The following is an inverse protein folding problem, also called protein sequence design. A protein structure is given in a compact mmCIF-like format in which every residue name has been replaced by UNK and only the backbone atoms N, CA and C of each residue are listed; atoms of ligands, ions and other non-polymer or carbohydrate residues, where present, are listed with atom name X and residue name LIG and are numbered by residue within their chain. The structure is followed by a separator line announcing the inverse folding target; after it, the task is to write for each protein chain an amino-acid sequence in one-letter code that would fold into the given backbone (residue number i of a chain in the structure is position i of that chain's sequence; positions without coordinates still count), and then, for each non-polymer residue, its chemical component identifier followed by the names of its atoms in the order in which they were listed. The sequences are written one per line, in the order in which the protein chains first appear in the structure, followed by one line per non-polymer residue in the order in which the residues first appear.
data_IF_650342216908
#
_entry.id   IF_650342216908
#
_cell.length_a   1.000
_cell.length_b   1.000
_cell.length_c   1.000
_cell.angle_alpha   90.00
_cell.angle_beta   90.00
_cell.angle_gamma   90.00
#
_symmetry.space_group_name_H-M   'P 1'
#
loop_
_entity.id
_entity.type
_entity.pdbx_description
1 polymer ?
#
# COMPACT_ATOMS: atom_id res chain seq x y z
N UNK A 1 4.96 -9.62 72.80
CA UNK A 1 5.49 -10.48 71.71
C UNK A 1 5.08 -11.22 70.76
N UNK A 2 4.12 -10.62 69.40
CA UNK A 2 5.17 -10.17 68.24
C UNK A 2 4.63 -9.37 67.54
N UNK A 3 5.15 -8.27 66.97
CA UNK A 3 4.75 -7.14 65.95
C UNK A 3 5.45 -7.92 64.63
N UNK A 4 4.56 -8.79 64.01
CA UNK A 4 4.83 -9.11 62.45
C UNK A 4 3.48 -8.89 61.56
N UNK A 5 3.54 -8.13 61.55
CA UNK A 5 2.10 -7.48 59.92
C UNK A 5 2.55 -6.02 59.55
N UNK A 6 3.83 -6.53 58.84
CA UNK A 6 4.33 -5.58 58.29
C UNK A 6 4.92 -6.61 56.67
N UNK A 7 4.08 -5.80 55.66
CA UNK A 7 4.85 -5.96 54.26
C UNK A 7 3.92 -7.29 53.58
N UNK A 8 3.00 -7.49 53.75
CA UNK A 8 2.30 -7.90 52.29
C UNK A 8 2.09 -7.41 51.45
N UNK A 9 3.14 -7.30 50.82
CA UNK A 9 3.10 -7.49 48.63
C UNK A 9 2.89 -6.15 48.34
N UNK A 10 2.56 -4.59 48.30
CA UNK A 10 2.59 -3.93 47.34
C UNK A 10 2.81 -4.52 45.66
N UNK A 11 3.78 -5.34 45.51
CA UNK A 11 3.95 -5.93 44.05
C UNK A 11 2.80 -6.52 43.48
N UNK A 12 1.56 -5.93 43.07
CA UNK A 12 0.79 -6.40 41.85
C UNK A 12 0.62 -5.71 41.23
N UNK A 13 1.12 -4.64 40.31
CA UNK A 13 1.32 -4.01 38.81
C UNK A 13 2.61 -3.33 38.40
N UNK A 14 3.28 -4.90 38.08
CA UNK A 14 3.89 -4.80 36.92
C UNK A 14 3.98 -5.71 35.80
N UNK A 15 3.56 -5.07 34.75
CA UNK A 15 3.88 -5.61 33.59
C UNK A 15 2.64 -6.83 33.17
N UNK A 16 2.22 -6.55 32.01
CA UNK A 16 2.45 -6.90 30.48
C UNK A 16 1.46 -5.78 29.40
N UNK A 17 2.35 -4.09 29.18
CA UNK A 17 1.94 -3.56 28.18
C UNK A 17 2.47 -4.82 26.87
N UNK A 18 2.06 -5.56 26.57
CA UNK A 18 1.65 -6.27 25.18
C UNK A 18 1.88 -5.11 23.95
N UNK A 19 3.04 -4.55 24.03
CA UNK A 19 3.29 -3.86 22.67
C UNK A 19 3.52 -4.50 21.63
N UNK A 20 1.85 -4.84 20.60
CA UNK A 20 2.15 -5.76 19.57
C UNK A 20 3.14 -5.56 18.31
N UNK A 21 4.53 -5.97 18.95
CA UNK A 21 5.45 -5.66 17.73
C UNK A 21 5.13 -6.23 16.70
N UNK A 22 4.81 -4.91 15.41
CA UNK A 22 4.21 -5.20 13.64
C UNK A 22 4.87 -6.81 13.19
N UNK A 23 3.26 -7.49 12.89
CA UNK A 23 3.76 -8.93 12.20
C UNK A 23 5.16 -8.78 11.33
N UNK A 24 6.12 -9.42 11.56
CA UNK A 24 6.98 -9.19 10.53
C UNK A 24 6.84 -8.85 9.13
N UNK A 25 7.02 -8.25 8.00
CA UNK A 25 6.34 -8.61 6.85
C UNK A 25 6.94 -10.28 5.95
N UNK A 26 6.18 -10.13 5.51
CA UNK A 26 6.82 -11.65 4.57
C UNK A 26 7.66 -11.55 3.26
N UNK A 27 8.74 -11.87 3.09
CA UNK A 27 9.42 -11.91 2.25
C UNK A 27 9.28 -12.47 0.63
N UNK A 28 8.69 -11.78 -0.64
CA UNK A 28 8.16 -12.65 -1.59
C UNK A 28 9.23 -12.17 -2.94
N UNK A 29 8.93 -12.83 -4.10
CA UNK A 29 9.31 -12.55 -5.47
C UNK A 29 8.84 -12.59 -6.29
N UNK A 30 7.88 -11.46 -6.80
CA UNK A 30 6.22 -11.28 -7.12
C UNK A 30 7.21 -11.90 -9.06
N UNK A 31 6.08 -12.43 -9.74
CA UNK A 31 6.78 -12.66 -10.73
C UNK A 31 5.00 -12.35 -12.22
N UNK A 32 5.67 -11.74 -12.76
CA UNK A 32 4.61 -10.80 -13.88
C UNK A 32 4.31 -12.03 -14.90
N UNK A 33 3.41 -12.64 -15.56
CA UNK A 33 2.92 -13.85 -16.08
C UNK A 33 1.82 -13.10 -17.28
N UNK A 34 2.24 -12.89 -18.86
CA UNK A 34 1.32 -12.47 -19.74
C UNK A 34 1.29 -13.69 -20.70
N UNK A 35 -0.19 -13.48 -20.90
CA UNK A 35 -1.03 -14.76 -21.90
C UNK A 35 -0.33 -14.59 -22.90
N UNK A 36 -0.25 -15.86 -23.91
CA UNK A 36 0.62 -15.54 -25.35
C UNK A 36 -1.08 -15.70 -26.16
N UNK A 37 -1.30 -14.03 -26.79
CA UNK A 37 -2.90 -14.06 -27.10
C UNK A 37 -2.94 -12.31 -27.37
N UNK A 38 -3.56 -12.17 -28.33
CA UNK A 38 -3.85 -10.75 -28.79
C UNK A 38 -4.90 -9.98 -27.98
N UNK A 39 -5.14 -10.63 -26.39
CA UNK A 39 -6.01 -9.67 -25.30
C UNK A 39 -5.18 -10.51 -23.92
N UNK A 40 -3.67 -10.06 -24.08
CA UNK A 40 -3.05 -10.68 -23.25
C UNK A 40 -3.47 -10.48 -21.86
N UNK A 41 -4.42 -11.05 -21.14
CA UNK A 41 -4.24 -10.62 -19.26
C UNK A 41 -3.07 -10.78 -18.78
N UNK A 42 -2.41 -10.01 -18.12
CA UNK A 42 -1.22 -9.71 -17.13
C UNK A 42 -2.05 -10.39 -16.10
N UNK A 43 -1.12 -11.55 -15.39
CA UNK A 43 -1.54 -11.98 -13.89
C UNK A 43 -0.08 -11.85 -12.82
N UNK A 44 -0.02 -11.19 -12.05
CA UNK A 44 0.92 -11.03 -11.02
C UNK A 44 0.70 -12.23 -9.92
N UNK A 45 1.63 -13.39 -10.37
CA UNK A 45 1.56 -14.15 -9.20
C UNK A 45 2.36 -13.27 -7.68
N UNK A 46 2.24 -13.18 -6.41
CA UNK A 46 2.89 -13.07 -5.73
C UNK A 46 3.32 -14.11 -4.83
N UNK A 47 2.76 -14.67 -4.73
CA UNK A 47 2.49 -15.68 -3.26
C UNK A 47 0.99 -16.47 -3.87
N UNK A 48 1.34 -17.96 -2.99
CA UNK A 48 0.26 -18.89 -3.50
C UNK A 48 -1.70 -18.69 -3.26
N UNK A 49 -1.28 -17.43 -2.33
CA UNK A 49 -3.03 -17.18 -1.84
C UNK A 49 -2.97 -15.71 -2.49
N UNK A 50 -1.91 -15.13 -3.20
CA UNK A 50 -2.29 -14.11 -3.55
C UNK A 50 -1.91 -14.25 -5.22
N UNK A 51 -2.96 -14.07 -6.19
CA UNK A 51 -2.89 -13.93 -7.59
C UNK A 51 -3.69 -13.38 -7.71
N UNK A 52 -3.22 -11.52 -8.45
CA UNK A 52 -3.79 -10.85 -9.02
C UNK A 52 -4.18 -10.64 -10.76
N UNK A 53 -5.10 -10.85 -11.61
CA UNK A 53 -5.84 -10.88 -12.26
C UNK A 53 -5.30 -9.28 -12.90
N UNK A 54 -4.57 -8.98 -13.75
CA UNK A 54 -4.52 -6.99 -13.78
C UNK A 54 -5.29 -6.88 -14.94
N UNK A 55 -5.85 -5.50 -14.61
CA UNK A 55 -6.82 -4.86 -15.92
C UNK A 55 -5.92 -3.29 -15.66
N UNK A 56 -5.66 -2.45 -17.25
CA UNK A 56 -4.75 -1.64 -17.04
C UNK A 56 -6.08 -0.70 -16.78
N UNK A 57 -5.44 0.73 -15.54
CA UNK A 57 -5.92 1.51 -14.82
C UNK A 57 -6.20 2.86 -15.76
N UNK A 58 -7.64 3.20 -16.06
CA UNK A 58 -8.19 4.65 -17.09
C UNK A 58 -8.82 5.62 -16.10
N UNK A 59 -9.08 5.69 -15.43
CA UNK A 59 -9.26 6.47 -14.24
C UNK A 59 -9.14 7.92 -13.87
N UNK A 60 -7.83 7.80 -14.31
CA UNK A 60 -7.18 9.17 -13.45
C UNK A 60 -7.26 9.89 -14.64
N UNK A 61 -7.38 11.28 -14.03
CA UNK A 61 -7.91 12.52 -14.23
C UNK A 61 -6.26 13.28 -15.11
N UNK A 62 -6.54 13.94 -16.24
CA UNK A 62 -5.24 14.47 -16.42
C UNK A 62 -4.18 15.16 -15.74
N UNK A 63 -4.90 16.35 -14.91
CA UNK A 63 -4.09 17.08 -13.89
C UNK A 63 -4.57 16.27 -12.80
N UNK A 64 -3.31 15.86 -11.67
CA UNK A 64 -3.69 15.92 -10.49
C UNK A 64 -2.86 16.49 -9.93
N UNK A 65 -3.22 17.60 -8.40
CA UNK A 65 -2.73 18.55 -7.85
C UNK A 65 -2.42 17.77 -6.78
N UNK A 66 -1.39 17.72 -6.00
CA UNK A 66 -1.18 17.16 -4.31
C UNK A 66 -0.99 18.82 -3.77
N UNK A 67 -1.72 18.77 -2.72
CA UNK A 67 -1.44 19.74 -2.02
C UNK A 67 -1.24 19.73 -0.67
N UNK A 68 0.20 20.65 -0.23
CA UNK A 68 0.88 20.68 1.05
C UNK A 68 0.72 21.54 1.88
N UNK A 69 0.53 21.44 3.30
CA UNK A 69 0.82 22.63 4.22
C UNK A 69 2.34 22.52 4.91
N UNK A 70 3.05 23.35 4.24
CA UNK A 70 4.73 23.75 4.50
C UNK A 70 4.89 24.59 5.69
N UNK A 71 4.67 24.68 7.14
CA UNK A 71 4.91 25.59 8.18
C UNK A 71 3.79 26.40 7.50
N UNK A 72 2.25 26.78 7.59
CA UNK A 72 1.63 27.33 7.84
C UNK A 72 1.72 27.84 5.90
N UNK A 73 2.42 27.76 4.78
CA UNK A 73 2.32 27.82 3.69
C UNK A 73 1.84 26.85 3.03
N UNK A 74 1.33 26.66 1.65
CA UNK A 74 0.02 26.44 0.63
C UNK A 74 1.24 26.01 -0.74
N UNK A 75 1.52 24.63 -0.15
CA UNK A 75 2.58 24.65 -1.93
C UNK A 75 1.66 22.88 -2.90
N UNK A 76 1.45 23.54 -3.99
CA UNK A 76 0.21 22.83 -4.87
C UNK A 76 1.88 22.08 -5.94
N UNK A 77 1.86 20.84 -5.64
CA UNK A 77 2.19 20.34 -6.88
C UNK A 77 1.64 19.32 -8.10
N UNK A 78 1.59 19.83 -9.34
CA UNK A 78 0.72 19.78 -10.50
C UNK A 78 1.39 18.17 -11.00
N UNK A 79 0.53 17.14 -10.78
CA UNK A 79 1.83 15.42 -11.68
C UNK A 79 0.54 15.06 -12.68
N UNK A 80 0.80 14.49 -13.87
CA UNK A 80 0.30 14.48 -15.00
C UNK A 80 -0.72 13.05 -14.62
N UNK A 81 -1.98 12.85 -14.66
CA UNK A 81 -2.39 11.34 -13.76
C UNK A 81 -2.18 10.62 -15.21
N UNK A 82 -2.23 10.80 -16.45
CA UNK A 82 -2.04 9.87 -17.89
C UNK A 82 -0.91 9.19 -17.23
N UNK A 83 0.56 9.70 -16.95
CA UNK A 83 2.20 8.93 -16.69
C UNK A 83 1.92 8.74 -15.44
N UNK A 84 0.78 8.84 -14.31
CA UNK A 84 0.64 8.22 -12.94
C UNK A 84 -0.18 7.04 -13.70
N UNK A 85 -1.06 6.99 -14.32
CA UNK A 85 -1.78 5.75 -14.65
C UNK A 85 -1.36 4.68 -15.86
N UNK A 86 -0.08 4.98 -16.17
CA UNK A 86 0.80 4.18 -16.98
C UNK A 86 1.21 3.33 -16.77
N UNK A 87 1.44 3.03 -15.70
CA UNK A 87 2.22 1.98 -15.02
C UNK A 87 1.08 1.42 -13.77
N UNK A 88 -0.01 1.49 -14.01
CA UNK A 88 -1.03 1.50 -13.17
C UNK A 88 -1.95 0.58 -13.43
N UNK A 89 -2.07 -1.05 -12.15
CA UNK A 89 -2.97 -2.03 -12.67
C UNK A 89 -4.35 -2.04 -11.59
N UNK A 90 -5.45 -2.95 -11.83
CA UNK A 90 -6.15 -2.79 -10.81
C UNK A 90 -7.00 -4.49 -11.02
N UNK A 91 -7.26 -5.07 -9.83
CA UNK A 91 -7.97 -6.02 -9.92
C UNK A 91 -9.47 -6.21 -8.99
N UNK A 92 -10.19 -5.94 -9.66
CA UNK A 92 -11.86 -5.58 -8.92
C UNK A 92 -11.82 -6.75 -8.13
N UNK A 93 -11.90 -7.87 -8.28
CA UNK A 93 -12.24 -9.23 -7.56
C UNK A 93 -11.39 -8.99 -6.29
N UNK A 94 -10.08 -8.74 -6.19
CA UNK A 94 -9.17 -8.62 -4.81
C UNK A 94 -9.12 -6.92 -4.32
N UNK A 95 -9.69 -6.31 -4.77
CA UNK A 95 -9.77 -4.94 -4.75
C UNK A 95 -8.38 -4.05 -4.61
N UNK A 96 -7.59 -4.85 -5.59
CA UNK A 96 -5.88 -4.53 -5.07
C UNK A 96 -6.06 -3.73 -6.45
N UNK A 97 -4.82 -3.01 -6.11
CA UNK A 97 -3.93 -1.65 -7.02
C UNK A 97 -2.63 -1.58 -6.60
N UNK A 98 -2.11 -2.10 -7.82
CA UNK A 98 -0.56 -2.25 -7.75
C UNK A 98 -0.08 -1.46 -9.06
N UNK A 99 0.83 -0.53 -9.02
CA UNK A 99 1.94 -0.23 -9.71
C UNK A 99 2.78 -1.14 -10.35
N UNK A 100 3.20 -1.45 -11.41
CA UNK A 100 4.51 -2.01 -12.01
C UNK A 100 5.22 -1.57 -12.97
N UNK A 101 6.86 -1.98 -12.59
CA UNK A 101 7.82 -1.37 -13.26
C UNK A 101 9.32 -2.47 -13.78
N UNK A 102 9.19 -2.71 -14.69
CA UNK A 102 10.21 -3.76 -15.39
C UNK A 102 11.43 -3.35 -15.38
N UNK A 103 12.43 -3.29 -15.06
CA UNK A 103 13.68 -3.47 -14.84
C UNK A 103 14.69 -4.59 -14.80
N UNK A 104 15.64 -4.86 -16.02
CA UNK A 104 16.71 -5.38 -16.24
C UNK A 104 16.05 -7.21 -15.89
N UNK A 105 14.97 -7.50 -16.58
CA UNK A 105 14.69 -8.65 -16.23
C UNK A 105 13.48 -8.84 -15.27
N UNK A 106 14.03 -8.13 -13.88
CA UNK A 106 13.44 -8.22 -12.90
C UNK A 106 11.86 -7.22 -12.90
N UNK A 107 10.84 -7.38 -11.76
CA UNK A 107 9.49 -6.32 -11.52
C UNK A 107 9.68 -5.91 -10.37
N UNK A 108 9.28 -4.15 -10.26
CA UNK A 108 8.96 -3.72 -9.12
C UNK A 108 7.92 -3.66 -9.01
N UNK A 109 7.12 -4.02 -8.14
CA UNK A 109 5.49 -4.08 -8.00
C UNK A 109 5.42 -3.09 -6.37
N UNK A 110 4.73 -1.93 -6.46
CA UNK A 110 4.20 -0.89 -5.10
C UNK A 110 2.65 -1.05 -5.44
N UNK A 111 2.07 -0.97 -3.72
CA UNK A 111 0.93 -1.19 -3.86
C UNK A 111 -0.27 -1.70 -2.86
N UNK A 112 -1.44 -2.01 -3.04
CA UNK A 112 -2.64 -2.35 -1.69
C UNK A 112 -2.42 -3.71 -2.91
N UNK A 113 -2.60 -5.22 -2.12
CA UNK A 113 -3.38 -6.00 -2.48
C UNK A 113 -3.99 -6.46 -1.99
N UNK A 114 -4.80 -6.14 -0.74
CA UNK A 114 -5.90 -6.46 -0.15
C UNK A 114 -6.64 -5.03 0.65
N UNK A 115 -7.82 -5.44 1.35
CA UNK A 115 -7.61 -4.35 2.50
C UNK A 115 -7.05 -3.72 3.76
N UNK A 116 -5.97 -4.81 4.03
CA UNK A 116 -5.28 -4.79 4.90
C UNK A 116 -3.75 -5.19 4.36
N UNK A 117 -3.82 -5.71 3.34
CA UNK A 117 -2.29 -5.87 2.76
C UNK A 117 -1.57 -5.20 1.80
N UNK A 118 0.00 -4.59 2.49
CA UNK A 118 0.42 -3.43 0.82
C UNK A 118 1.78 -3.99 0.22
N UNK A 119 2.38 -4.34 -0.56
CA UNK A 119 3.38 -4.91 -1.25
C UNK A 119 4.28 -3.68 -1.77
N UNK A 120 5.75 -3.35 -1.27
CA UNK A 120 6.91 -2.96 -1.67
C UNK A 120 8.28 -3.27 -2.22
N UNK A 121 9.11 -3.11 -2.80
CA UNK A 121 10.11 -3.59 -3.15
C UNK A 121 11.69 -3.25 -1.80
N UNK A 122 12.06 -4.56 -1.52
CA UNK A 122 13.08 -4.16 -0.83
C UNK A 122 14.17 -3.82 -1.72
N UNK A 123 14.55 -2.77 -1.42
CA UNK A 123 15.97 -2.18 -1.58
C UNK A 123 17.66 -2.69 -0.97
N UNK A 124 17.69 -4.16 -1.63
CA UNK A 124 19.00 -4.68 -1.31
C UNK A 124 20.13 -4.28 -1.96
N UNK A 125 20.80 -3.18 -1.91
CA UNK A 125 22.05 -3.03 -2.57
C UNK A 125 23.27 -4.12 -2.67
N UNK A 126 23.35 -5.72 -2.75
CA UNK A 126 24.02 -6.40 -2.55
C UNK A 126 23.59 -7.68 -3.46
N UNK A 127 22.63 -7.24 -4.35
CA UNK A 127 22.20 -8.22 -5.50
C UNK A 127 23.02 -7.29 -6.99
N UNK A 128 23.52 -8.23 -7.52
CA UNK A 128 23.53 -7.88 -9.60
C UNK A 128 22.16 -7.61 -9.76
N UNK A 129 22.21 -6.44 -10.49
CA UNK A 129 20.98 -5.33 -10.76
C UNK A 129 20.35 -6.47 -12.32
N UNK A 130 20.62 -8.05 -12.53
CA UNK A 130 20.35 -8.61 -13.18
C UNK A 130 19.17 -9.97 -12.33
N UNK A 131 18.20 -10.22 -11.94
CA UNK A 131 17.53 -10.91 -11.33
C UNK A 131 15.97 -10.62 -10.65
N UNK A 132 15.62 -11.59 -9.76
CA UNK A 132 13.91 -10.82 -9.17
C UNK A 132 14.04 -10.43 -8.19
N UNK A 133 13.84 -9.28 -8.17
CA UNK A 133 13.55 -7.88 -6.91
C UNK A 133 12.71 -8.32 -5.70
N UNK A 134 13.04 -8.73 -4.61
CA UNK A 134 12.44 -9.12 -3.24
C UNK A 134 11.44 -8.18 -2.80
N UNK A 135 10.34 -8.46 -2.37
CA UNK A 135 9.30 -7.54 -2.18
C UNK A 135 8.62 -7.60 -0.43
N UNK A 136 8.74 -7.03 0.35
CA UNK A 136 8.10 -6.85 1.67
C UNK A 136 6.28 -6.94 1.15
N UNK A 137 5.78 -7.66 1.58
CA UNK A 137 4.49 -8.12 1.98
C UNK A 137 4.04 -7.14 3.41
N UNK A 138 3.60 -5.97 3.86
CA UNK A 138 3.37 -6.00 5.08
C UNK A 138 1.64 -5.09 5.50
N UNK A 139 1.20 -5.42 6.47
CA UNK A 139 0.11 -5.44 7.17
C UNK A 139 -0.14 -3.71 7.31
N UNK A 140 -0.88 -3.04 7.06
CA UNK A 140 -1.59 -1.59 7.86
C UNK A 140 -2.69 -2.09 8.34
N UNK A 141 -3.21 -1.15 9.40
CA UNK A 141 -4.70 -0.79 9.63
C UNK A 141 -5.32 -0.41 8.61
N UNK A 142 -6.50 -1.14 8.61
CA UNK A 142 -7.45 -0.25 8.19
C UNK A 142 -8.01 1.20 8.70
N UNK A 143 -7.90 2.03 7.69
CA UNK A 143 -8.20 3.24 8.48
C UNK A 143 -10.02 3.20 9.02
N UNK A 144 -9.88 3.26 10.73
CA UNK A 144 -11.05 3.57 11.17
C UNK A 144 -12.31 4.27 10.45
N UNK A 145 -12.87 3.76 10.02
CA UNK A 145 -14.35 4.18 9.32
C UNK A 145 -13.81 4.88 7.85
N UNK A 146 -14.22 4.16 7.27
CA UNK A 146 -14.66 4.07 5.67
C UNK A 146 -16.15 2.52 5.47
N UNK A 147 -16.63 2.37 6.68
CA UNK A 147 -17.32 1.37 6.61
C UNK A 147 -18.56 2.41 5.90
N UNK A 148 -18.45 3.51 5.23
CA UNK A 148 -19.81 4.50 4.95
C UNK A 148 -20.23 3.89 3.58
N UNK A 149 -21.54 3.79 3.04
CA UNK A 149 -21.85 3.74 2.04
C UNK A 149 -21.65 4.91 0.76
N UNK A 150 -20.21 4.94 0.28
CA UNK A 150 -19.90 5.68 -1.30
C UNK A 150 -21.20 4.80 -1.93
N UNK A 151 -22.64 5.43 -1.80
CA UNK A 151 -22.67 5.77 -3.27
C UNK A 151 -21.97 7.13 -4.00
N UNK A 152 -21.82 6.66 -5.31
CA UNK A 152 -21.02 6.93 -5.78
C UNK A 152 -22.60 8.17 -6.58
N UNK A 153 -22.26 8.93 -6.32
CA UNK A 153 -23.25 10.05 -6.54
C UNK A 153 -23.16 10.32 -8.48
N UNK A 154 -24.18 10.06 -9.13
CA UNK A 154 -23.44 10.75 -10.73
C UNK A 154 -23.38 12.52 -10.85
N UNK A 155 -22.48 12.64 -10.09
CA UNK A 155 -22.02 14.04 -10.61
C UNK A 155 -20.39 14.43 -10.28
N UNK A 156 -19.69 13.47 -11.15
CA UNK A 156 -19.03 14.28 -12.25
C UNK A 156 -18.88 15.33 -12.72
N UNK A 157 -18.96 16.87 -12.19
CA UNK A 157 -18.56 17.96 -13.16
C UNK A 157 -17.05 17.15 -13.46
N UNK A 158 -16.88 17.56 -15.30
CA UNK A 158 -15.56 17.35 -15.33
C UNK A 158 -14.72 18.51 -15.28
N UNK A 159 -14.38 19.07 -13.66
CA UNK A 159 -13.17 19.46 -13.48
C UNK A 159 -11.95 18.93 -13.94
N UNK A 160 -10.92 19.78 -14.87
CA UNK A 160 -9.79 19.04 -15.24
C UNK A 160 -8.80 18.83 -14.41
N UNK A 161 -9.13 19.25 -13.30
CA UNK A 161 -8.00 19.05 -11.89
C UNK A 161 -8.71 17.81 -11.24
N UNK A 162 -7.98 17.17 -10.50
CA UNK A 162 -8.25 16.13 -9.21
C UNK A 162 -7.43 16.59 -8.32
N UNK A 163 -8.05 17.28 -6.79
CA UNK A 163 -7.22 17.54 -5.75
C UNK A 163 -6.83 17.05 -4.63
N UNK A 164 -5.97 16.71 -4.52
CA UNK A 164 -5.55 16.14 -3.39
C UNK A 164 -4.60 17.01 -2.04
N UNK A 165 -5.01 16.41 -0.65
CA UNK A 165 -4.43 17.26 0.74
C UNK A 165 -3.83 16.35 1.31
N UNK A 166 -2.36 16.45 1.36
CA UNK A 166 -1.69 16.04 2.62
C UNK A 166 -2.07 16.36 3.85
N UNK A 167 -2.52 15.82 4.91
CA UNK A 167 -2.21 16.05 6.44
C UNK A 167 -0.82 15.22 6.50
N UNK A 168 -0.19 16.74 7.27
CA UNK A 168 0.77 16.27 7.50
C UNK A 168 0.70 15.18 8.83
N UNK A 169 1.41 13.70 8.77
CA UNK A 169 1.29 13.39 10.11
C UNK A 169 2.92 13.62 10.59
N UNK A 170 2.00 14.91 11.72
CA UNK A 170 3.04 14.96 13.30
C UNK A 170 3.23 13.82 14.22
#
# INVERSE_FOLDING_TARGET
MFTIFQCAFLSGLLIRVTDSAPSPGIVVYPRLLEERGLDAEKMLYVQDDIVLRLQKTSVLSENIVFRKNLDGTRVDKIMNGKELEANMYHDRNRMASVNIEEKNGGIKVKGILSDTLRIAPLDIGARSDDGPIPHEIFKVEQRAGIRGKYKAGPEITSSKNFYAELKNCG
#
